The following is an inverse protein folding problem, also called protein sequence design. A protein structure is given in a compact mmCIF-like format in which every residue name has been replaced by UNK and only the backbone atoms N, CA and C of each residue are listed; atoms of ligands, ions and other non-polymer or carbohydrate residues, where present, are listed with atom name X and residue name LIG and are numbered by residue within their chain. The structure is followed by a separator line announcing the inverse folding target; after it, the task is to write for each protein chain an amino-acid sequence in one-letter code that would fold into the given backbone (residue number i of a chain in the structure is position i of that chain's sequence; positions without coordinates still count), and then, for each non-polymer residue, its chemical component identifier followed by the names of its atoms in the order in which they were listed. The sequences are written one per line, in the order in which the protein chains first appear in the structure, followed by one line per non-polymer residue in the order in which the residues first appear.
data_IF_557438726738
#
_entry.id   IF_557438726738
#
_cell.length_a   1.000
_cell.length_b   1.000
_cell.length_c   1.000
_cell.angle_alpha   90.00
_cell.angle_beta   90.00
_cell.angle_gamma   90.00
#
_symmetry.space_group_name_H-M   'P 1'
#
loop_
_entity.id
_entity.type
_entity.pdbx_description
1 polymer ?
#
# COMPACT_ATOMS: atom_id res chain seq x y z
N UNK A 1 8.26 25.08 -6.37
CA UNK A 1 8.48 23.68 -5.04
C UNK A 1 10.30 24.56 -4.42
N UNK A 2 10.05 24.38 -3.02
CA UNK A 2 11.31 25.08 -2.46
C UNK A 2 11.78 23.70 -1.97
N UNK A 3 13.19 23.47 -2.14
CA UNK A 3 13.72 22.44 -1.34
C UNK A 3 13.26 21.38 -1.17
N UNK A 4 13.00 20.54 -2.04
CA UNK A 4 13.01 18.65 -1.45
C UNK A 4 14.05 18.14 -1.53
N UNK A 5 14.86 17.66 -0.57
CA UNK A 5 15.75 16.95 0.07
C UNK A 5 15.28 15.50 -0.10
N UNK A 6 16.00 14.52 -0.81
CA UNK A 6 15.34 13.47 -0.62
C UNK A 6 16.75 12.18 0.05
N UNK A 7 16.47 10.92 1.05
CA UNK A 7 17.67 10.81 1.41
C UNK A 7 17.97 9.09 1.04
N UNK A 8 18.72 8.29 0.69
CA UNK A 8 18.48 6.95 -0.11
C UNK A 8 19.20 5.96 1.45
N UNK A 9 18.70 5.40 1.78
CA UNK A 9 18.79 4.00 2.31
C UNK A 9 18.90 2.33 1.69
N UNK A 10 19.83 1.93 2.03
CA UNK A 10 19.95 0.20 1.66
C UNK A 10 18.92 -0.25 2.07
N UNK A 11 18.05 -1.05 1.43
CA UNK A 11 16.94 -2.07 1.76
C UNK A 11 17.40 -3.33 0.85
N UNK A 12 17.16 -4.52 2.03
CA UNK A 12 18.05 -6.14 1.49
C UNK A 12 16.34 -6.76 1.60
N UNK A 13 16.47 -7.97 1.00
CA UNK A 13 15.91 -9.48 1.32
C UNK A 13 17.26 -10.21 1.08
N UNK A 14 16.88 -11.14 2.40
CA UNK A 14 17.49 -12.76 2.12
C UNK A 14 17.23 -13.69 3.06
N UNK A 15 17.39 -14.36 2.02
CA UNK A 15 16.61 -15.96 2.01
C UNK A 15 18.02 -16.97 2.41
N UNK A 16 18.02 -17.46 3.75
CA UNK A 16 19.05 -18.58 3.77
C UNK A 16 18.67 -19.82 3.05
N UNK A 17 19.56 -20.44 2.38
CA UNK A 17 19.06 -21.70 1.58
C UNK A 17 20.21 -22.90 1.93
N UNK A 18 19.93 -23.69 2.75
CA UNK A 18 21.20 -24.61 2.82
C UNK A 18 21.66 -25.47 1.88
N UNK A 19 22.92 -25.53 1.64
CA UNK A 19 23.74 -25.84 0.05
C UNK A 19 22.73 -27.65 -0.16
N UNK A 20 22.83 -28.27 0.95
CA UNK A 20 22.12 -29.44 0.60
C UNK A 20 20.30 -29.44 -0.10
N UNK A 21 19.91 -28.58 0.84
CA UNK A 21 18.72 -28.44 -0.29
C UNK A 21 18.66 -28.15 -1.70
N UNK A 22 19.76 -27.20 -2.23
CA UNK A 22 20.21 -26.48 -3.48
C UNK A 22 20.38 -27.88 -4.17
N UNK A 23 21.62 -28.84 -3.35
CA UNK A 23 21.96 -30.24 -4.16
C UNK A 23 20.57 -31.00 -4.50
N UNK A 24 20.03 -31.32 -3.68
CA UNK A 24 19.00 -32.30 -3.51
C UNK A 24 17.69 -31.94 -4.26
N UNK A 25 17.65 -30.29 -4.77
CA UNK A 25 16.48 -29.83 -5.71
C UNK A 25 16.42 -30.25 -7.15
N UNK A 26 15.05 -31.05 -6.65
CA UNK A 26 14.97 -31.60 -8.53
C UNK A 26 14.22 -30.48 -9.57
N UNK A 27 14.28 -29.27 -8.63
CA UNK A 27 13.60 -27.81 -9.20
C UNK A 27 14.47 -27.03 -9.38
N UNK A 28 14.34 -25.62 -10.31
CA UNK A 28 15.06 -24.61 -10.18
C UNK A 28 14.97 -23.44 -9.21
N UNK A 29 15.14 -24.48 -8.55
CA UNK A 29 14.88 -22.96 -6.38
C UNK A 29 15.23 -21.52 -6.90
N UNK A 30 16.03 -21.13 -7.80
CA UNK A 30 16.85 -19.81 -7.84
C UNK A 30 15.17 -18.74 -8.83
N UNK A 31 14.60 -19.78 -9.66
CA UNK A 31 13.60 -19.40 -10.62
C UNK A 31 12.26 -18.91 -9.63
N UNK A 32 12.06 -19.95 -8.71
CA UNK A 32 10.91 -19.71 -7.80
C UNK A 32 11.20 -18.41 -6.78
N UNK A 33 12.51 -18.66 -6.18
CA UNK A 33 12.89 -17.40 -5.05
C UNK A 33 12.59 -16.22 -5.53
N UNK A 34 13.47 -16.07 -6.82
CA UNK A 34 13.71 -14.53 -7.33
C UNK A 34 12.48 -13.57 -7.83
N UNK A 35 11.44 -13.45 -7.80
CA UNK A 35 9.87 -13.23 -7.94
C UNK A 35 9.79 -12.66 -6.63
N UNK A 36 9.66 -14.02 -5.53
CA UNK A 36 9.38 -13.82 -4.17
C UNK A 36 10.08 -13.11 -3.44
N UNK A 37 11.73 -12.36 -3.74
CA UNK A 37 12.27 -12.02 -3.26
C UNK A 37 11.86 -10.43 -3.97
N UNK A 38 11.46 -10.09 -5.01
CA UNK A 38 11.05 -9.17 -5.51
C UNK A 38 9.86 -7.91 -5.38
N UNK A 39 8.68 -9.39 -4.90
CA UNK A 39 7.47 -9.06 -4.05
C UNK A 39 7.89 -8.87 -2.82
N UNK A 40 8.68 -9.45 -2.12
CA UNK A 40 9.26 -9.08 -0.51
C UNK A 40 9.67 -7.82 -0.46
N UNK A 41 10.36 -7.16 -1.33
CA UNK A 41 11.14 -5.74 -1.63
C UNK A 41 9.94 -4.81 -1.61
N UNK A 42 8.62 -5.16 -2.78
CA UNK A 42 7.79 -4.35 -2.50
C UNK A 42 7.03 -4.08 -1.48
N UNK A 43 6.53 -5.39 -0.90
CA UNK A 43 6.03 -5.74 0.33
C UNK A 43 6.72 -4.40 1.65
N UNK A 44 8.10 -4.54 1.48
CA UNK A 44 8.55 -3.73 2.42
C UNK A 44 8.74 -2.17 2.53
N UNK A 45 8.55 -2.07 1.03
CA UNK A 45 8.85 -0.21 0.77
C UNK A 45 6.90 0.13 1.39
N UNK A 46 6.31 -0.69 0.74
CA UNK A 46 5.01 -0.18 0.94
C UNK A 46 4.50 -0.21 2.49
N UNK A 47 4.98 -1.22 3.43
CA UNK A 47 5.15 -1.28 4.85
C UNK A 47 6.27 0.61 5.33
N UNK A 48 6.92 0.62 5.33
CA UNK A 48 7.84 1.19 5.72
C UNK A 48 7.16 2.65 5.16
N UNK A 49 6.92 3.19 3.50
CA UNK A 49 6.43 4.02 3.45
C UNK A 49 5.19 4.55 3.74
N UNK A 50 4.10 3.39 3.77
CA UNK A 50 2.55 4.30 4.57
C UNK A 50 2.48 3.84 6.15
N UNK A 51 2.87 2.66 6.96
CA UNK A 51 2.96 2.40 7.76
C UNK A 51 4.04 2.92 9.00
N UNK A 52 5.51 3.05 8.67
CA UNK A 52 6.90 3.18 9.09
C UNK A 52 7.40 1.96 9.57
N UNK A 53 6.49 0.80 8.97
CA UNK A 53 7.50 -0.19 10.17
C UNK A 53 8.96 -0.55 9.52
N UNK A 54 10.06 -0.62 10.39
CA UNK A 54 10.97 -0.05 10.18
C UNK A 54 11.68 0.60 9.45
N UNK A 55 11.15 1.89 9.61
CA UNK A 55 11.53 3.18 8.87
C UNK A 55 12.82 3.13 9.08
N UNK A 56 13.82 3.69 8.24
CA UNK A 56 15.10 4.53 8.03
C UNK A 56 15.09 5.67 9.26
N UNK A 57 15.56 5.98 10.48
CA UNK A 57 15.22 7.84 10.66
C UNK A 57 15.51 8.69 10.21
N UNK A 58 15.88 8.51 8.66
CA UNK A 58 16.47 9.29 7.91
C UNK A 58 15.41 9.83 7.23
N UNK A 59 14.52 9.23 7.35
CA UNK A 59 13.31 9.21 5.99
C UNK A 59 12.45 10.23 7.01
N UNK A 60 11.16 11.07 6.65
CA UNK A 60 10.22 11.78 6.89
C UNK A 60 9.53 10.46 7.82
N UNK A 61 8.12 11.17 8.81
CA UNK A 61 7.11 10.34 9.30
C UNK A 61 6.68 9.63 7.58
N UNK A 62 6.11 8.53 7.68
CA UNK A 62 5.17 7.95 7.27
C UNK A 62 3.79 8.21 7.16
N UNK A 63 3.36 7.80 5.83
CA UNK A 63 2.12 8.48 5.64
C UNK A 63 1.30 8.58 6.65
N UNK A 64 0.60 6.92 6.82
CA UNK A 64 -0.19 6.70 7.73
C UNK A 64 -0.13 7.96 9.39
N UNK A 65 1.12 7.47 10.01
CA UNK A 65 1.83 8.25 11.45
C UNK A 65 1.09 9.61 11.66
N UNK A 66 1.88 10.37 10.44
CA UNK A 66 1.30 11.77 10.08
C UNK A 66 0.21 12.46 9.80
N UNK A 67 -0.72 11.28 9.29
CA UNK A 67 -2.35 11.79 9.26
C UNK A 67 -3.14 12.01 10.06
N UNK A 68 -2.79 10.30 11.04
CA UNK A 68 -3.32 10.59 12.50
C UNK A 68 -2.71 11.42 13.32
N UNK A 69 -1.29 11.71 13.36
CA UNK A 69 -0.72 12.98 14.09
C UNK A 69 -1.18 14.68 13.75
N UNK A 70 -1.58 14.81 11.96
CA UNK A 70 -3.01 15.60 11.93
C UNK A 70 -4.00 15.85 12.14
N UNK A 71 -4.67 14.78 13.12
CA UNK A 71 -6.38 14.65 13.39
C UNK A 71 -6.81 14.13 11.97
N UNK A 72 -6.16 13.86 10.71
CA UNK A 72 -7.03 13.27 9.76
C UNK A 72 -7.34 11.98 9.48
N UNK A 73 -8.11 11.71 10.49
CA UNK A 73 -8.68 10.00 10.98
C UNK A 73 -10.30 10.62 10.50
N UNK A 74 -11.05 9.50 10.53
CA UNK A 74 -12.12 9.04 10.47
C UNK A 74 -12.70 7.62 11.00
N UNK A 75 -13.14 7.53 11.72
CA UNK A 75 -14.07 5.61 12.34
C UNK A 75 -14.59 5.38 11.09
N UNK A 76 -14.05 4.48 10.73
CA UNK A 76 -14.55 3.50 9.40
C UNK A 76 -16.34 2.97 10.30
N UNK A 77 -17.12 3.07 9.27
CA UNK A 77 -18.74 2.77 9.46
C UNK A 77 -18.77 1.58 9.40
N UNK A 78 -19.87 0.90 10.11
CA UNK A 78 -20.09 -0.41 9.94
C UNK A 78 -21.51 -0.30 9.35
N UNK A 79 -21.51 -2.04 8.93
CA UNK A 79 -22.87 -2.41 8.53
C UNK A 79 -23.35 -1.94 6.89
N UNK A 80 -25.04 -1.41 7.16
CA UNK A 80 -25.41 -0.52 5.86
C UNK A 80 -24.70 0.91 5.61
N UNK A 81 -24.27 1.41 6.46
CA UNK A 81 -23.71 2.64 6.19
C UNK A 81 -22.08 2.61 5.65
N UNK A 82 -20.95 1.64 5.63
CA UNK A 82 -20.00 1.63 5.39
C UNK A 82 -20.03 2.55 4.10
N UNK A 83 -20.77 2.33 3.35
CA UNK A 83 -20.58 3.40 1.87
C UNK A 83 -20.66 5.19 2.85
N UNK A 84 -21.35 5.55 2.84
CA UNK A 84 -21.67 7.13 3.77
C UNK A 84 -20.63 7.16 4.43
N UNK A 85 -20.21 6.21 5.33
CA UNK A 85 -19.56 7.01 6.54
C UNK A 85 -17.71 6.94 5.88
N UNK A 86 -17.52 6.26 4.93
CA UNK A 86 -16.24 6.65 4.04
C UNK A 86 -16.28 8.19 3.48
N UNK A 87 -17.06 8.78 3.71
CA UNK A 87 -17.10 10.25 3.02
C UNK A 87 -16.68 11.43 4.31
N UNK A 88 -16.14 11.05 5.39
CA UNK A 88 -15.88 11.76 6.27
C UNK A 88 -14.18 11.77 5.95
N UNK A 89 -13.74 10.74 5.45
CA UNK A 89 -12.24 10.97 5.17
C UNK A 89 -12.23 11.71 4.17
N UNK A 90 -12.31 11.93 2.96
CA UNK A 90 -12.30 12.81 1.72
C UNK A 90 -12.64 14.02 2.26
N UNK A 91 -13.79 14.25 3.35
CA UNK A 91 -14.15 15.78 3.78
C UNK A 91 -12.98 16.66 4.49
N UNK A 92 -11.99 15.81 4.85
CA UNK A 92 -11.34 16.18 6.11
C UNK A 92 -9.86 16.61 5.57
N UNK A 93 -9.88 15.86 4.34
CA UNK A 93 -8.47 16.16 3.02
C UNK A 93 -8.90 16.98 2.26
N UNK A 94 -10.56 17.79 2.50
CA UNK A 94 -10.57 18.68 1.56
C UNK A 94 -10.80 20.04 2.16
N UNK A 95 -10.83 20.06 3.99
CA UNK A 95 -10.69 20.92 4.67
C UNK A 95 -9.80 21.76 5.29
N UNK A 96 -8.48 21.04 4.60
CA UNK A 96 -7.01 21.22 4.16
C UNK A 96 -6.44 21.72 3.18
N UNK A 97 -7.58 22.02 2.29
CA UNK A 97 -7.77 22.63 1.05
C UNK A 97 -6.77 21.45 -0.33
N UNK A 98 -6.94 20.27 0.16
CA UNK A 98 -6.75 19.69 -0.83
C UNK A 98 -7.52 18.84 -0.99
N UNK A 99 -7.32 18.47 -2.58
CA UNK A 99 -8.64 17.76 -3.63
C UNK A 99 -8.23 15.69 -3.31
N UNK A 100 -8.97 14.75 -2.82
CA UNK A 100 -8.65 13.39 -3.12
C UNK A 100 -8.69 13.34 -4.54
N UNK A 101 -8.20 12.52 -4.95
CA UNK A 101 -7.99 11.64 -6.46
C UNK A 101 -8.45 10.55 -6.70
N UNK A 102 -7.33 9.71 -5.12
CA UNK A 102 -7.71 8.04 -5.20
C UNK A 102 -7.40 7.88 -3.95
N UNK A 103 -8.35 6.04 -3.76
CA UNK A 103 -8.46 5.85 -2.39
C UNK A 103 -7.26 4.30 -2.46
N UNK A 104 -6.86 3.98 -1.17
CA UNK A 104 -5.80 2.65 -1.41
C UNK A 104 -6.69 1.92 0.24
N UNK A 105 -6.18 0.96 -0.02
CA UNK A 105 -7.07 -0.42 1.34
C UNK A 105 -6.43 -1.12 0.84
N UNK A 106 -6.98 -2.38 2.08
CA UNK A 106 -7.04 -3.43 1.97
C UNK A 106 -7.71 -4.31 1.26
N UNK A 107 -7.97 -5.75 0.90
CA UNK A 107 -9.23 -5.79 -0.27
C UNK A 107 -10.41 -6.01 0.23
N UNK A 108 -10.60 -6.07 1.87
CA UNK A 108 -11.86 -6.44 2.81
C UNK A 108 -13.09 -5.16 2.16
N UNK A 109 -12.34 -3.56 2.31
CA UNK A 109 -13.64 -2.39 1.66
C UNK A 109 -14.59 -2.68 0.32
N UNK A 110 -13.40 -3.26 -0.46
CA UNK A 110 -14.62 -3.46 -1.64
C UNK A 110 -15.81 -5.05 -1.64
N UNK A 111 -15.31 -5.98 -0.82
CA UNK A 111 -16.32 -6.86 -0.77
C UNK A 111 -17.35 -6.19 0.08
N UNK A 112 -17.02 -5.61 1.13
CA UNK A 112 -17.76 -4.47 2.10
C UNK A 112 -19.24 -3.67 1.07
N UNK A 113 -18.59 -2.75 0.38
CA UNK A 113 -19.04 -2.06 -0.84
C UNK A 113 -19.84 -2.97 -1.64
N UNK A 114 -19.69 -3.99 -1.76
CA UNK A 114 -20.38 -4.90 -2.79
C UNK A 114 -21.70 -5.50 -1.98
N UNK A 115 -21.65 -5.53 -0.75
CA UNK A 115 -22.81 -6.42 0.53
C UNK A 115 -24.04 -5.13 0.01
N UNK A 116 -23.69 -3.89 0.36
CA UNK A 116 -24.51 -2.83 0.90
C UNK A 116 -25.86 -2.98 -0.40
N UNK A 117 -26.83 -2.60 0.43
CA UNK A 117 -28.00 -2.55 -0.49
C UNK A 117 -28.88 -1.19 -0.44
N UNK A 118 -29.66 -0.69 -1.05
CA UNK A 118 -30.86 0.15 -1.37
C UNK A 118 -32.06 -0.33 -0.28
N UNK A 119 -33.07 0.40 -0.05
CA UNK A 119 -34.22 0.18 0.80
C UNK A 119 -35.07 -0.68 0.05
N UNK A 120 -34.89 -1.42 -1.03
CA UNK A 120 -35.77 -2.07 -1.93
C UNK A 120 -34.69 -3.52 -2.22
N UNK A 121 -33.64 -3.73 -1.62
CA UNK A 121 -32.82 -4.61 -1.64
C UNK A 121 -32.26 -5.07 -2.54
N UNK A 122 -32.00 -3.77 -3.37
CA UNK A 122 -30.89 -3.71 -4.91
C UNK A 122 -29.70 -3.41 -4.16
N UNK A 123 -28.48 -3.99 -5.36
CA UNK A 123 -27.13 -3.68 -4.89
C UNK A 123 -26.61 -2.41 -4.65
N UNK A 124 -26.45 -1.50 -4.51
CA UNK A 124 -25.53 0.06 -4.75
C UNK A 124 -24.53 -0.38 -5.25
N UNK A 125 -23.15 -1.25 -4.85
CA UNK A 125 -21.86 -1.07 -5.55
C UNK A 125 -22.23 -2.59 -6.55
N UNK A 126 -21.83 -2.75 -8.15
CA UNK A 126 -21.24 -3.95 -8.67
C UNK A 126 -22.94 -4.78 -9.02
N UNK A 127 -23.17 -3.76 -9.91
CA UNK A 127 -24.73 -4.28 -10.35
C UNK A 127 -24.55 -5.24 -11.51
N UNK A 128 -24.81 -6.33 -11.93
CA UNK A 128 -24.08 -7.34 -13.15
C UNK A 128 -24.42 -6.82 -14.61
N UNK A 129 -25.66 -5.91 -14.85
CA UNK A 129 -26.12 -6.12 -16.13
C UNK A 129 -25.32 -4.45 -16.90
N UNK A 130 -24.12 -3.47 -16.13
CA UNK A 130 -23.48 -2.90 -16.95
C UNK A 130 -22.32 -2.56 -16.49
N UNK A 131 -20.75 -2.70 -17.13
CA UNK A 131 -19.72 -2.59 -16.53
C UNK A 131 -20.20 -2.38 -15.22
N UNK A 132 -19.58 -3.58 -14.42
CA UNK A 132 -19.86 -3.12 -12.56
C UNK A 132 -18.16 -2.14 -12.84
N UNK A 133 -18.63 -0.86 -12.07
CA UNK A 133 -16.90 -0.15 -12.02
C UNK A 133 -16.56 -0.89 -10.62
N UNK A 134 -15.77 -1.83 -10.57
CA UNK A 134 -15.27 -2.79 -9.57
C UNK A 134 -14.17 -1.40 -9.65
N UNK A 135 -13.42 -1.22 -8.30
CA UNK A 135 -12.05 -0.43 -8.22
C UNK A 135 -12.54 1.09 -7.98
N UNK A 136 -14.07 1.70 -7.95
CA UNK A 136 -13.96 3.00 -7.49
C UNK A 136 -14.84 3.07 -6.40
N UNK A 137 -14.60 4.30 -5.49
CA UNK A 137 -15.32 4.48 -4.47
C UNK A 137 -15.40 6.19 -4.60
N UNK A 138 -16.50 6.72 -4.64
CA UNK A 138 -17.00 7.71 -5.09
C UNK A 138 -16.55 8.60 -6.34
N UNK A 139 -16.48 7.83 -7.20
CA UNK A 139 -15.86 7.66 -8.71
C UNK A 139 -15.00 8.37 -9.19
N UNK A 140 -14.16 8.22 -7.77
CA UNK A 140 -12.21 7.75 -7.54
C UNK A 140 -12.06 6.39 -7.95
N UNK A 141 -10.65 6.20 -8.51
CA UNK A 141 -10.41 4.95 -8.14
C UNK A 141 -9.75 4.39 -7.03
N UNK A 142 -10.26 3.33 -6.56
CA UNK A 142 -9.88 2.39 -5.38
C UNK A 142 -9.19 1.31 -5.64
N UNK A 143 -7.69 1.67 -5.21
CA UNK A 143 -6.95 0.66 -5.22
C UNK A 143 -6.72 -0.47 -4.21
N UNK A 144 -6.61 -1.89 -4.16
CA UNK A 144 -5.99 -2.69 -2.94
C UNK A 144 -5.32 -2.86 -3.26
N UNK A 145 -4.66 -3.04 -1.77
CA UNK A 145 -2.96 -3.47 -2.00
C UNK A 145 -3.34 -5.10 -1.53
N UNK A 146 -2.88 -6.18 -2.36
CA UNK A 146 -3.46 -7.37 -1.78
C UNK A 146 -1.66 -7.85 -1.78
N UNK A 147 -0.45 -7.02 -1.93
CA UNK A 147 0.72 -7.64 -1.11
C UNK A 147 0.83 -8.11 0.47
N UNK A 148 -0.19 -7.75 0.62
CA UNK A 148 -0.30 -8.13 2.44
C UNK A 148 0.58 -7.03 2.94
N UNK A 149 1.15 -5.97 2.58
CA UNK A 149 1.60 -4.48 3.60
C UNK A 149 0.73 -3.73 4.53
N UNK A 150 -0.58 -3.99 3.86
CA UNK A 150 -1.54 -3.00 4.49
C UNK A 150 -1.78 -3.62 6.08
N UNK A 151 -1.54 -2.52 6.95
CA UNK A 151 -1.93 -2.80 8.23
C UNK A 151 -3.89 -2.88 8.75
N UNK A 152 -4.69 -3.97 8.05
CA UNK A 152 -6.09 -3.46 8.34
C UNK A 152 -6.27 -3.53 10.17
N UNK A 153 -5.67 -3.83 10.92
CA UNK A 153 -5.57 -3.35 12.18
C UNK A 153 -5.90 -1.88 12.20
N UNK A 154 -4.29 -0.85 11.57
CA UNK A 154 -4.63 0.62 12.43
C UNK A 154 -5.12 1.09 11.19
N UNK A 155 -5.42 0.61 10.10
CA UNK A 155 -6.60 1.67 8.84
C UNK A 155 -7.09 0.57 7.84
N UNK A 156 -8.36 0.97 7.39
CA UNK A 156 -9.38 0.62 6.51
C UNK A 156 -9.38 0.95 5.59
N UNK A 157 -8.84 1.94 4.91
CA UNK A 157 -9.06 3.41 3.79
C UNK A 157 -8.15 4.03 4.24
N UNK A 158 -7.04 4.83 3.04
CA UNK A 158 -6.72 5.95 2.76
C UNK A 158 -7.32 6.94 2.21
N UNK A 159 -7.61 7.92 1.95
CA UNK A 159 -8.25 9.03 1.08
C UNK A 159 -6.94 10.09 0.81
N UNK A 160 -5.75 9.85 -0.34
CA UNK A 160 -5.24 11.10 -0.68
C UNK A 160 -5.00 11.73 -1.86
N UNK A 161 -4.13 12.92 -2.14
CA UNK A 161 -3.83 13.46 -3.15
C UNK A 161 -2.29 12.74 -3.81
N UNK A 162 -2.52 11.75 -4.49
CA UNK A 162 -0.85 10.71 -5.15
C UNK A 162 -0.04 11.52 -5.58
N UNK A 163 -0.36 12.67 -6.08
CA UNK A 163 0.49 13.67 -6.75
C UNK A 163 1.63 14.47 -5.62
N UNK A 164 0.95 14.24 -4.70
CA UNK A 164 1.86 15.28 -3.36
C UNK A 164 2.81 13.95 -2.46
N UNK A 165 2.86 12.82 -3.32
CA UNK A 165 3.93 12.06 -2.69
C UNK A 165 5.12 11.67 -3.33
N UNK A 166 6.32 11.97 -3.10
CA UNK A 166 7.35 10.97 -3.64
C UNK A 166 8.26 10.44 -3.40
N UNK A 167 8.20 9.46 -3.98
CA UNK A 167 9.11 7.98 -4.08
C UNK A 167 10.67 7.90 -4.84
N UNK A 168 11.21 7.75 -4.46
CA UNK A 168 12.46 7.62 -6.07
C UNK A 168 13.33 6.39 -5.30
N UNK A 169 13.79 5.54 -6.23
CA UNK A 169 14.88 4.16 -6.65
C UNK A 169 16.12 4.39 -6.78
N UNK A 170 17.09 4.45 -6.60
CA UNK A 170 17.84 5.05 -6.99
C UNK A 170 18.84 3.81 -7.65
N UNK A 171 18.83 2.60 -7.63
CA UNK A 171 19.17 1.43 -7.85
C UNK A 171 18.46 0.28 -8.25
N UNK A 172 17.95 -0.55 -9.18
CA UNK A 172 16.78 -1.32 -9.90
C UNK A 172 17.64 -2.66 -9.17
N UNK A 173 16.53 -3.30 -8.36
CA UNK A 173 16.88 -4.53 -7.78
C UNK A 173 18.19 -5.68 -8.16
N UNK A 174 19.24 -5.55 -7.77
CA UNK A 174 20.24 -6.30 -8.25
C UNK A 174 20.19 -8.05 -7.28
N UNK A 175 20.31 -9.20 -8.03
CA UNK A 175 19.88 -10.04 -7.04
C UNK A 175 21.39 -10.59 -7.31
N UNK A 176 22.11 -10.96 -6.46
CA UNK A 176 23.19 -11.72 -6.25
C UNK A 176 23.82 -13.56 -5.66
N UNK A 177 24.11 -14.52 -6.04
CA UNK A 177 24.12 -15.69 -5.22
C UNK A 177 25.85 -15.37 -4.98
N UNK A 178 26.02 -15.18 -4.08
CA UNK A 178 26.99 -15.52 -3.24
C UNK A 178 26.94 -16.99 -2.13
N UNK A 179 27.94 -17.12 -1.84
CA UNK A 179 28.28 -18.07 -0.24
C UNK A 179 28.04 -17.11 0.27
N UNK A 180 26.98 -16.22 0.69
CA UNK A 180 25.89 -15.48 1.43
C UNK A 180 24.86 -14.43 0.26
N UNK A 181 23.68 -14.99 0.59
CA UNK A 181 22.75 -14.33 -0.69
C UNK A 181 22.23 -13.05 -0.39
N UNK A 182 22.95 -11.64 -1.08
CA UNK A 182 22.61 -10.53 -0.57
C UNK A 182 21.53 -9.86 -1.94
N UNK A 183 20.84 -10.24 -1.49
CA UNK A 183 19.47 -8.79 -2.63
C UNK A 183 19.70 -7.31 -2.16
N UNK A 184 20.24 -6.58 -2.99
CA UNK A 184 20.41 -5.17 -2.53
C UNK A 184 19.76 -3.83 -3.29
N UNK A 185 19.03 -3.30 -2.31
CA UNK A 185 18.69 -2.21 -3.39
C UNK A 185 18.42 -0.71 -2.51
N UNK A 186 18.82 0.46 -2.83
CA UNK A 186 18.53 1.99 -1.87
C UNK A 186 17.86 2.47 -2.56
N UNK A 187 16.85 2.87 -1.91
CA UNK A 187 15.62 3.77 -1.48
C UNK A 187 15.53 5.03 -1.49
N UNK A 188 14.96 6.14 -1.59
CA UNK A 188 15.14 7.33 -1.21
C UNK A 188 13.28 8.00 -0.97
N UNK A 189 13.34 8.34 0.43
CA UNK A 189 11.69 9.05 0.24
C UNK A 189 11.65 10.43 0.78
N UNK A 190 10.46 10.82 -0.05
CA UNK A 190 10.75 12.24 0.81
C UNK A 190 8.91 12.57 0.56
N UNK A 191 8.69 13.54 1.25
CA UNK A 191 7.29 13.78 1.76
C UNK A 191 6.98 15.45 1.67
N UNK A 192 6.51 16.25 0.77
CA UNK A 192 6.56 17.89 0.54
C UNK A 192 5.14 18.21 1.63
#
# INVERSE_FOLDING_TARGET
MKGVSMTAEELAVIVPTPNAVVDDANVALWEQVRPLLTEAIGKKVDQTALFGSDKPASWPTAIIPTAIAADNTATAATGTDFGVGEANLPEKVSVDGFAVNRFASHPVPSWRLRTLRDQNGQPIYGSPMTEAKTGVLYGFPLDEIPNGAWDSATTELLATHWAKFVAGIRQDTTHDLGSSPLTRETLSFSSA
#
